data_IF_906335665566
#
_entry.id   IF_906335665566
#
_cell.length_a   1.000
_cell.length_b   1.000
_cell.length_c   1.000
_cell.angle_alpha   90.00
_cell.angle_beta   90.00
_cell.angle_gamma   90.00
#
_symmetry.space_group_name_H-M   'P 1'
#
loop_
_entity.id
_entity.type
_entity.pdbx_description
1 polymer ?
#
# COMPACT_ATOMS: atom_id res chain seq x y z
N UNK A 1 9.58 -15.55 30.80
CA UNK A 1 8.32 -15.30 30.54
C UNK A 1 9.09 -14.52 28.96
N UNK A 2 7.72 -15.93 28.49
CA UNK A 2 7.75 -15.03 26.62
C UNK A 2 7.59 -13.62 26.16
N UNK A 3 6.97 -12.59 26.97
CA UNK A 3 7.11 -11.05 26.83
C UNK A 3 8.34 -11.13 26.81
N UNK A 4 9.67 -10.91 27.82
CA UNK A 4 10.72 -10.68 27.89
C UNK A 4 11.63 -11.18 26.98
N UNK A 5 11.65 -12.51 26.54
CA UNK A 5 12.29 -13.29 25.31
C UNK A 5 12.09 -12.66 24.09
N UNK A 6 11.07 -12.30 24.06
CA UNK A 6 10.68 -11.50 22.27
C UNK A 6 11.07 -10.23 22.69
N UNK A 7 11.52 -9.57 23.75
CA UNK A 7 11.85 -8.14 23.50
C UNK A 7 13.35 -8.33 23.56
N UNK A 8 13.83 -9.31 24.35
CA UNK A 8 15.37 -9.80 24.16
C UNK A 8 15.88 -9.75 22.76
N UNK A 9 15.14 -10.51 21.42
CA UNK A 9 15.34 -10.72 20.53
C UNK A 9 14.85 -9.70 19.57
N UNK A 10 13.76 -8.89 19.75
CA UNK A 10 13.73 -7.60 19.02
C UNK A 10 12.97 -6.69 19.94
N UNK A 11 14.09 -5.73 20.69
CA UNK A 11 14.11 -4.42 21.04
C UNK A 11 12.88 -3.73 21.01
N UNK A 12 12.14 -4.04 19.49
CA UNK A 12 11.59 -2.63 18.56
C UNK A 12 9.94 -3.45 18.91
N UNK A 13 9.95 -4.46 19.42
CA UNK A 13 8.79 -5.14 19.63
C UNK A 13 7.45 -4.40 20.40
N UNK A 14 6.50 -4.41 19.52
CA UNK A 14 5.28 -3.93 20.61
C UNK A 14 4.35 -4.96 21.16
N UNK A 15 4.31 -4.77 22.15
CA UNK A 15 3.60 -5.83 22.97
C UNK A 15 2.54 -5.25 23.82
N UNK A 16 0.80 -6.23 23.23
CA UNK A 16 -0.03 -5.60 24.36
C UNK A 16 -0.48 -6.57 24.69
N UNK A 17 -0.43 -6.23 26.14
CA UNK A 17 -1.68 -7.37 27.16
C UNK A 17 -3.22 -7.59 27.05
N UNK A 18 -3.38 -8.32 26.36
CA UNK A 18 -5.31 -8.48 26.77
C UNK A 18 -5.70 -9.60 27.73
N UNK A 19 -6.44 -9.12 29.10
CA UNK A 19 -6.25 -9.95 30.04
C UNK A 19 -7.47 -9.98 31.27
N UNK A 20 -8.06 -10.42 32.01
CA UNK A 20 -8.86 -10.63 32.52
C UNK A 20 -8.11 -9.92 34.37
N UNK A 21 -6.57 -9.72 34.20
CA UNK A 21 -5.95 -10.01 35.66
C UNK A 21 -5.70 -8.53 35.75
N UNK A 22 -6.21 -7.85 36.71
CA UNK A 22 -5.43 -6.56 37.00
C UNK A 22 -3.90 -6.37 37.83
N UNK A 23 -3.47 -7.70 38.56
CA UNK A 23 -2.47 -7.65 39.19
C UNK A 23 -0.97 -8.24 38.48
N UNK A 24 -1.31 -8.17 37.25
CA UNK A 24 -0.29 -7.90 35.58
C UNK A 24 0.41 -6.93 35.19
N UNK A 25 -0.49 -5.71 35.99
CA UNK A 25 -0.20 -4.39 34.82
C UNK A 25 1.44 -4.10 34.86
N UNK A 26 1.44 -4.01 36.52
CA UNK A 26 2.56 -3.18 36.77
C UNK A 26 3.85 -4.40 36.62
N UNK A 27 3.93 -5.56 36.39
CA UNK A 27 5.05 -5.93 36.18
C UNK A 27 5.04 -5.87 33.93
N UNK A 28 4.00 -6.03 33.55
CA UNK A 28 3.60 -5.21 32.04
C UNK A 28 4.00 -3.86 31.94
N UNK A 29 4.25 -2.81 32.95
CA UNK A 29 5.07 -1.67 32.37
C UNK A 29 6.52 -1.40 32.64
N UNK A 30 6.62 -2.39 33.50
CA UNK A 30 8.09 -2.52 33.90
C UNK A 30 9.06 -2.76 33.00
N UNK A 31 8.31 -3.74 31.75
CA UNK A 31 9.12 -4.48 30.88
C UNK A 31 8.78 -3.71 29.56
N UNK A 32 8.49 -2.77 29.50
CA UNK A 32 7.92 -1.42 28.98
C UNK A 32 6.83 -1.86 27.58
N UNK A 33 5.81 -2.64 28.07
CA UNK A 33 4.70 -3.44 27.61
C UNK A 33 3.93 -1.67 26.57
N UNK A 34 3.65 -2.24 25.37
CA UNK A 34 2.73 -0.93 24.94
C UNK A 34 1.96 -0.43 24.80
N UNK A 35 1.08 -1.54 25.44
CA UNK A 35 -0.21 -1.44 26.05
C UNK A 35 -0.42 -2.40 27.17
N UNK A 36 -1.62 -2.45 28.06
CA UNK A 36 -2.30 -3.11 28.67
C UNK A 36 -4.09 -3.03 28.75
N UNK A 37 -4.60 -4.43 28.29
CA UNK A 37 -6.26 -3.90 28.24
C UNK A 37 -6.94 -4.61 28.88
N UNK A 38 -7.81 -4.63 29.44
CA UNK A 38 -8.68 -5.16 30.40
C UNK A 38 -9.63 -5.97 29.19
N UNK A 39 -10.19 -7.78 29.33
CA UNK A 39 -11.18 -8.44 29.41
C UNK A 39 -12.61 -7.92 30.28
N UNK A 40 -13.34 -7.86 29.28
CA UNK A 40 -13.97 -7.64 27.92
C UNK A 40 -13.19 -6.54 26.91
N UNK A 41 -12.27 -7.03 25.94
CA UNK A 41 -11.38 -5.62 25.22
C UNK A 41 -12.39 -4.75 24.53
N UNK A 42 -12.53 -3.41 24.84
CA UNK A 42 -13.33 -2.50 23.92
C UNK A 42 -12.36 -2.09 22.88
N UNK A 43 -13.21 -2.38 21.62
CA UNK A 43 -13.07 -2.10 19.99
C UNK A 43 -11.83 -0.76 19.98
N UNK A 44 -12.85 0.34 20.71
CA UNK A 44 -12.41 1.90 20.96
C UNK A 44 -10.73 1.82 21.63
N UNK A 45 -10.78 1.24 22.62
CA UNK A 45 -8.95 0.90 23.63
C UNK A 45 -8.46 -0.02 22.54
N UNK A 46 -8.28 -1.00 21.78
CA UNK A 46 -7.74 -1.27 21.01
C UNK A 46 -7.66 -0.19 19.83
N UNK A 47 -8.30 0.29 19.21
CA UNK A 47 -7.78 1.27 18.13
C UNK A 47 -7.26 2.40 18.95
N UNK A 48 -7.49 2.05 20.06
CA UNK A 48 -6.35 3.62 20.48
C UNK A 48 -5.02 3.30 20.42
N UNK A 49 -4.67 2.29 21.53
CA UNK A 49 -3.32 1.53 21.86
C UNK A 49 -2.67 1.73 19.76
N UNK A 50 -3.53 1.10 19.00
CA UNK A 50 -3.73 0.93 17.65
C UNK A 50 -2.18 1.74 17.16
N UNK A 51 -3.40 3.30 17.20
CA UNK A 51 -3.46 4.46 16.54
C UNK A 51 -1.72 5.08 17.57
N UNK A 52 -1.90 4.80 18.87
CA UNK A 52 -0.47 4.81 19.03
C UNK A 52 0.93 4.83 18.58
N UNK A 53 0.94 3.28 18.47
CA UNK A 53 1.55 2.40 18.02
C UNK A 53 1.89 3.10 16.44
N UNK A 54 1.34 2.91 16.12
CA UNK A 54 0.94 2.99 14.29
C UNK A 54 0.94 4.54 13.77
N UNK A 55 -0.04 5.72 14.41
CA UNK A 55 0.00 6.72 14.74
C UNK A 55 1.08 7.80 14.52
N UNK A 56 1.92 7.23 15.53
CA UNK A 56 2.97 8.57 15.80
C UNK A 56 3.76 7.95 14.23
N UNK A 57 3.71 7.11 13.38
CA UNK A 57 4.68 7.41 12.51
C UNK A 57 4.04 8.12 11.37
N UNK A 58 2.39 8.32 11.29
CA UNK A 58 2.01 8.97 10.88
C UNK A 58 1.89 10.22 10.67
N UNK A 59 2.44 10.64 12.25
CA UNK A 59 2.21 12.31 12.46
C UNK A 59 3.81 13.05 12.44
N UNK A 60 4.82 11.98 12.58
CA UNK A 60 6.30 12.36 12.69
C UNK A 60 6.57 13.40 10.27
N UNK A 61 5.63 13.02 9.67
CA UNK A 61 5.74 13.33 8.32
C UNK A 61 4.09 14.42 7.66
N UNK A 62 4.47 15.54 7.30
CA UNK A 62 3.92 16.34 6.75
C UNK A 62 3.19 15.53 5.79
N UNK A 63 3.67 14.32 5.76
CA UNK A 63 3.30 13.62 4.06
C UNK A 63 1.99 12.88 4.19
N UNK A 64 0.91 12.35 3.28
CA UNK A 64 0.21 11.81 3.42
C UNK A 64 0.13 10.21 2.93
N UNK A 65 -0.91 9.57 4.03
CA UNK A 65 -0.78 8.51 4.26
C UNK A 65 -1.41 7.93 2.32
N UNK A 66 -0.44 7.21 2.16
CA UNK A 66 -1.10 6.41 0.71
C UNK A 66 -1.43 4.70 1.03
N UNK A 67 -2.17 4.32 0.84
CA UNK A 67 -2.50 2.88 0.66
C UNK A 67 -2.88 2.48 -0.32
N UNK A 68 -2.13 1.57 -1.02
CA UNK A 68 -2.43 0.68 -2.27
C UNK A 68 -3.23 -0.87 -2.12
N UNK A 69 -3.59 -1.03 -2.17
CA UNK A 69 -4.27 -2.36 -2.56
C UNK A 69 -4.30 -3.20 -4.11
N UNK A 70 -3.86 -4.06 -4.19
CA UNK A 70 -3.65 -4.67 -5.42
C UNK A 70 -4.56 -6.47 -5.45
N UNK A 71 -4.41 -6.92 -4.01
CA UNK A 71 -4.95 -8.13 -4.13
C UNK A 71 -6.59 -7.61 -4.50
N UNK A 72 -7.01 -8.64 -4.99
CA UNK A 72 -8.74 -8.29 -5.46
C UNK A 72 -8.91 -7.45 -6.40
N UNK A 73 -8.47 -6.61 -6.92
CA UNK A 73 -8.71 -5.48 -7.30
C UNK A 73 -7.46 -4.55 -6.91
N UNK A 74 -7.54 -3.80 -7.91
CA UNK A 74 -6.39 -2.34 -7.77
C UNK A 74 -7.75 -0.97 -7.12
N UNK A 75 -7.04 -0.68 -6.09
CA UNK A 75 -7.82 0.63 -4.74
C UNK A 75 -6.41 1.24 -4.09
N UNK A 76 -6.99 2.79 -4.41
CA UNK A 76 -6.24 3.79 -3.89
C UNK A 76 -6.07 4.31 -2.61
N UNK A 77 -5.78 4.53 -1.51
CA UNK A 77 -6.50 5.48 -0.48
C UNK A 77 -5.50 6.23 0.09
N UNK A 78 -5.87 7.54 0.13
CA UNK A 78 -5.13 8.94 0.67
C UNK A 78 -5.76 8.92 1.30
N UNK A 79 -4.97 8.86 3.02
CA UNK A 79 -5.81 9.40 4.33
C UNK A 79 -7.04 8.72 4.84
N UNK A 80 -6.95 7.22 4.35
CA UNK A 80 -8.31 6.54 4.58
C UNK A 80 -9.49 6.57 3.32
N UNK A 81 -9.02 7.74 2.83
CA UNK A 81 -10.31 7.93 1.60
C UNK A 81 -10.21 7.18 0.20
N UNK A 82 -11.20 6.53 -0.23
CA UNK A 82 -10.77 6.29 -1.56
C UNK A 82 -10.35 7.08 -2.37
N UNK A 83 -9.55 6.94 -3.23
CA UNK A 83 -9.58 8.18 -4.58
C UNK A 83 -10.20 7.93 -5.75
N UNK A 84 -11.17 8.08 -6.45
CA UNK A 84 -12.15 8.03 -7.53
C UNK A 84 -11.29 8.29 -8.54
N UNK A 85 -11.74 7.93 -9.80
CA UNK A 85 -10.81 8.56 -11.57
C UNK A 85 -11.90 8.32 -12.06
N UNK A 86 -12.32 9.62 -12.87
CA UNK A 86 -13.32 9.87 -13.94
C UNK A 86 -12.83 9.09 -14.92
N UNK A 87 -11.75 8.47 -15.24
CA UNK A 87 -11.03 7.64 -16.67
C UNK A 87 -10.93 6.51 -15.59
N UNK A 88 -11.09 5.64 -16.20
CA UNK A 88 -10.73 4.24 -15.94
C UNK A 88 -9.21 3.85 -16.59
N UNK A 89 -9.14 4.26 -17.78
CA UNK A 89 -7.36 4.44 -18.06
C UNK A 89 -6.70 5.23 -17.23
N UNK A 90 -6.55 6.18 -16.55
CA UNK A 90 -6.33 6.85 -15.79
C UNK A 90 -5.56 5.74 -14.24
N UNK A 91 -6.93 5.31 -13.77
CA UNK A 91 -6.49 4.32 -12.62
C UNK A 91 -5.41 3.23 -13.18
N UNK A 92 -5.67 2.55 -14.22
CA UNK A 92 -5.29 1.60 -15.02
C UNK A 92 -4.00 1.87 -15.31
N UNK A 93 -3.58 3.15 -16.21
CA UNK A 93 -1.83 3.63 -16.07
C UNK A 93 -1.63 3.77 -14.18
N UNK A 94 -1.85 3.98 -13.22
CA UNK A 94 -1.39 4.37 -11.97
C UNK A 94 -1.21 2.92 -11.59
N UNK A 95 -2.31 1.48 -11.62
CA UNK A 95 -1.94 0.36 -11.75
C UNK A 95 -0.79 -0.50 -12.23
N UNK A 96 -0.63 0.10 -14.01
CA UNK A 96 0.50 -0.35 -14.38
C UNK A 96 2.08 0.11 -13.91
N UNK A 97 2.39 1.40 -13.45
CA UNK A 97 3.11 2.16 -12.54
C UNK A 97 3.21 1.45 -11.06
N UNK A 98 1.90 0.79 -10.47
CA UNK A 98 2.60 0.31 -9.31
C UNK A 98 3.11 -0.74 -9.40
N UNK A 99 2.72 -1.71 -10.19
CA UNK A 99 3.33 -3.05 -10.81
C UNK A 99 4.42 -3.16 -11.09
N UNK A 100 5.06 -2.01 -11.72
CA UNK A 100 6.71 -1.49 -12.06
C UNK A 100 7.48 -1.45 -10.75
N UNK A 101 6.72 -1.16 -9.24
CA UNK A 101 7.73 -1.06 -8.26
C UNK A 101 9.14 0.04 -8.13
N UNK A 102 8.53 0.97 -9.14
CA UNK A 102 9.52 1.91 -8.89
C UNK A 102 10.64 2.01 -9.86
N UNK A 103 10.37 1.01 -10.92
CA UNK A 103 10.78 1.13 -12.03
C UNK A 103 10.15 2.12 -13.51
N UNK A 104 10.74 3.10 -14.13
CA UNK A 104 10.26 3.61 -14.97
C UNK A 104 9.66 2.60 -16.61
N UNK A 105 8.52 3.58 -16.65
CA UNK A 105 8.35 2.89 -17.97
C UNK A 105 7.64 4.05 -19.11
N UNK A 106 8.34 3.39 -20.27
CA UNK A 106 8.01 4.52 -21.24
C UNK A 106 6.91 4.82 -21.81
N UNK A 107 6.63 5.65 -22.36
CA UNK A 107 5.57 6.29 -23.25
C UNK A 107 4.65 5.17 -24.27
N UNK A 108 5.79 4.59 -24.49
CA UNK A 108 5.38 3.47 -25.79
C UNK A 108 5.16 2.32 -25.01
N UNK A 109 5.97 2.01 -24.17
CA UNK A 109 5.44 0.76 -23.49
C UNK A 109 4.43 0.75 -22.76
N UNK A 110 3.89 2.24 -22.10
CA UNK A 110 2.77 2.41 -21.21
C UNK A 110 1.61 2.20 -22.18
N UNK A 111 1.62 3.12 -23.32
CA UNK A 111 0.69 3.23 -24.72
C UNK A 111 0.12 1.44 -25.23
N UNK A 112 1.02 0.58 -25.55
CA UNK A 112 1.45 -1.08 -25.64
C UNK A 112 0.58 -1.81 -24.62
N UNK A 113 0.73 -1.66 -23.35
CA UNK A 113 0.23 -2.43 -22.20
C UNK A 113 -1.28 -1.66 -22.06
N UNK A 114 -1.76 -0.83 -22.05
CA UNK A 114 -2.81 -0.04 -21.84
C UNK A 114 -3.53 -0.27 -23.39
N UNK A 115 -3.15 -0.14 -24.24
CA UNK A 115 -3.58 -1.01 -26.16
C UNK A 115 -3.31 -1.73 -26.24
N UNK A 116 -3.22 -2.75 -26.17
CA UNK A 116 -2.29 -4.32 -26.89
C UNK A 116 -3.15 -4.07 -28.58
N UNK A 117 -3.83 -3.84 -28.73
CA UNK A 117 -4.28 -3.84 -30.36
C UNK A 117 -4.51 -2.56 -30.80
N UNK A 118 -3.65 -1.49 -30.53
CA UNK A 118 -3.73 -0.30 -30.88
C UNK A 118 -2.22 0.34 -31.23
N UNK A 119 -2.25 0.95 -32.78
CA UNK A 119 -1.17 1.28 -33.29
C UNK A 119 -0.63 2.14 -32.67
N UNK A 120 0.80 2.03 -32.28
CA UNK A 120 1.10 3.44 -31.88
C UNK A 120 1.51 4.47 -32.94
N UNK A 121 0.63 5.37 -32.55
CA UNK A 121 0.63 6.39 -33.51
C UNK A 121 -0.10 7.77 -32.94
N UNK A 122 0.23 8.97 -33.87
CA UNK A 122 0.01 10.40 -32.78
C UNK A 122 -1.47 10.62 -32.17
N UNK A 123 -2.41 9.94 -32.44
CA UNK A 123 -3.71 9.74 -32.36
C UNK A 123 -3.66 8.86 -31.01
N UNK A 124 -3.24 7.95 -31.03
CA UNK A 124 -2.90 7.06 -29.59
C UNK A 124 -2.20 8.30 -28.50
N UNK A 125 -0.84 8.73 -28.89
CA UNK A 125 0.01 9.50 -28.29
C UNK A 125 -1.11 10.83 -27.00
N UNK A 126 -1.65 11.14 -28.25
CA UNK A 126 -2.66 12.26 -27.83
C UNK A 126 -3.56 12.21 -26.86
N UNK A 127 -3.96 10.66 -27.15
CA UNK A 127 -5.34 10.15 -26.18
C UNK A 127 -4.45 9.86 -24.62
N UNK A 128 -3.22 9.60 -25.06
CA UNK A 128 -2.28 8.85 -23.28
C UNK A 128 -2.43 9.87 -22.93
N UNK A 129 -1.52 11.92 -23.63
CA UNK A 129 -1.45 12.41 -23.08
C UNK A 129 -2.63 13.22 -21.87
N UNK A 130 -4.13 12.77 -22.68
CA UNK A 130 -4.98 12.91 -22.13
C UNK A 130 -5.67 12.26 -20.66
N UNK A 131 -5.14 11.02 -20.60
CA UNK A 131 -5.10 10.39 -19.34
C UNK A 131 -4.16 10.90 -18.73
N UNK A 132 -2.71 10.86 -18.76
CA UNK A 132 -1.70 11.60 -18.12
C UNK A 132 -1.94 12.20 -17.60
N UNK A 133 -2.67 13.48 -17.95
CA UNK A 133 -3.38 14.41 -17.43
C UNK A 133 -4.81 14.22 -16.35
N UNK A 134 -5.54 13.64 -16.65
CA UNK A 134 -6.49 12.78 -15.91
C UNK A 134 -5.85 12.44 -14.52
N UNK A 135 -4.66 11.50 -14.72
CA UNK A 135 -4.09 11.04 -13.50
C UNK A 135 -3.42 11.89 -12.85
N UNK A 136 -2.70 12.89 -13.04
CA UNK A 136 -2.29 14.06 -12.77
C UNK A 136 -2.78 14.95 -11.83
N UNK A 137 -4.30 15.54 -12.44
CA UNK A 137 -5.48 16.21 -11.93
C UNK A 137 -6.03 15.71 -10.85
N UNK A 138 -5.84 14.28 -11.00
CA UNK A 138 -6.52 13.16 -9.60
C UNK A 138 -5.85 13.63 -8.44
N UNK A 139 -4.31 12.79 -8.93
CA UNK A 139 -3.09 13.03 -7.28
C UNK A 139 -3.38 14.34 -6.97
N UNK A 140 -2.69 15.32 -7.74
CA UNK A 140 -3.12 17.07 -7.35
C UNK A 140 -4.12 17.19 -6.41
N UNK A 141 -5.15 16.60 -7.22
CA UNK A 141 -6.63 17.15 -6.50
C UNK A 141 -6.88 15.98 -4.10
N UNK A 142 -6.03 15.10 -4.55
CA UNK A 142 -5.61 14.61 -3.36
C UNK A 142 -4.42 14.99 -2.77
N UNK A 143 -3.96 15.74 -2.93
CA UNK A 143 -2.27 16.32 -2.15
C UNK A 143 -1.33 15.28 -2.37
N UNK A 144 -1.18 14.92 -3.35
CA UNK A 144 -0.63 13.05 -3.80
C UNK A 144 0.45 13.49 -5.07
N UNK A 145 0.35 14.54 -5.85
CA UNK A 145 0.87 14.36 -7.20
C UNK A 145 2.47 14.27 -7.17
N UNK A 146 3.33 14.49 -6.08
CA UNK A 146 4.66 14.19 -6.06
C UNK A 146 4.85 12.21 -6.19
N UNK A 147 3.68 11.32 -6.02
CA UNK A 147 3.48 10.40 -5.94
C UNK A 147 4.42 9.62 -7.40
N UNK A 148 4.04 10.51 -8.60
CA UNK A 148 3.83 10.83 -9.87
C UNK A 148 5.80 11.25 -10.15
N UNK A 149 6.49 10.40 -10.54
CA UNK A 149 7.67 10.70 -10.90
C UNK A 149 7.98 10.63 -12.78
N UNK A 150 8.31 11.92 -13.12
CA UNK A 150 8.14 12.05 -14.38
C UNK A 150 9.58 12.25 -15.24
N UNK A 151 10.05 11.17 -15.88
CA UNK A 151 11.08 11.74 -17.18
C UNK A 151 11.00 12.36 -18.04
N UNK A 152 11.91 11.95 -19.03
CA UNK A 152 12.05 13.01 -20.40
C UNK A 152 11.11 12.06 -21.13
N UNK A 153 11.35 10.99 -21.04
CA UNK A 153 10.21 10.07 -22.22
C UNK A 153 9.25 9.02 -21.12
N UNK A 154 9.55 8.87 -19.99
CA UNK A 154 9.34 8.14 -19.04
C UNK A 154 8.20 8.55 -17.75
N UNK A 155 7.78 7.43 -17.24
CA UNK A 155 6.78 7.77 -16.35
C UNK A 155 7.19 6.79 -14.57
N UNK A 156 7.12 6.99 -13.81
CA UNK A 156 7.40 5.73 -12.73
C UNK A 156 6.48 6.89 -11.55
N UNK A 157 6.63 5.70 -10.26
CA UNK A 157 6.19 6.24 -8.66
C UNK A 157 7.35 6.17 -7.90
N UNK A 158 7.35 7.15 -6.77
CA UNK A 158 7.88 6.97 -5.87
C UNK A 158 7.23 5.94 -4.74
N UNK A 159 7.88 4.85 -4.76
CA UNK A 159 7.66 3.62 -3.95
C UNK A 159 8.00 4.14 -2.54
N UNK A 160 8.63 4.74 -2.13
CA UNK A 160 8.72 5.20 -0.47
C UNK A 160 8.08 5.58 0.10
N UNK A 161 6.80 6.36 -0.77
CA UNK A 161 5.14 7.25 -0.21
C UNK A 161 4.31 6.37 -0.10
N UNK A 162 4.68 5.02 -0.71
CA UNK A 162 3.31 4.31 -0.62
C UNK A 162 3.14 2.81 0.45
N UNK A 163 2.23 2.67 0.98
CA UNK A 163 1.87 1.32 1.41
C UNK A 163 1.01 0.38 0.84
N UNK A 164 2.17 -0.62 -0.15
CA UNK A 164 1.00 -1.79 -1.02
C UNK A 164 1.17 -3.16 -0.25
N UNK A 165 0.15 -3.62 -0.69
CA UNK A 165 -0.02 -4.77 0.17
C UNK A 165 1.22 -6.11 -0.92
N UNK A 166 0.94 -5.81 -1.99
CA UNK A 166 1.61 -6.74 -2.91
C UNK A 166 3.07 -6.06 -2.59
N UNK A 167 3.82 -5.37 -1.94
CA UNK A 167 5.05 -4.94 -1.87
C UNK A 167 5.28 -5.28 -0.71
N UNK A 168 4.43 -5.49 0.13
CA UNK A 168 4.67 -6.21 1.48
C UNK A 168 4.79 -7.77 1.65
N UNK A 169 3.65 -8.23 0.55
CA UNK A 169 3.49 -9.92 0.48
C UNK A 169 5.74 -9.94 -0.15
N UNK A 170 6.06 -9.34 -1.32
CA UNK A 170 7.01 -9.71 -1.42
C UNK A 170 7.91 -9.59 -0.06
N UNK A 171 8.03 -8.33 0.75
CA UNK A 171 8.62 -8.42 1.66
C UNK A 171 8.44 -9.76 2.74
N UNK A 172 7.74 -10.41 2.46
CA UNK A 172 7.38 -11.51 3.49
C UNK A 172 6.66 -11.29 5.02
N UNK A 173 6.03 -10.17 5.12
CA UNK A 173 4.74 -9.26 6.07
C UNK A 173 3.98 -10.51 6.49
N UNK A 174 3.68 -10.99 7.37
CA UNK A 174 2.95 -12.52 7.48
C UNK A 174 1.17 -11.88 7.13
N UNK A 175 0.99 -10.18 7.34
CA UNK A 175 -0.31 -9.96 7.21
C UNK A 175 -0.89 -9.86 5.51
N UNK A 176 -0.03 -9.06 5.08
CA UNK A 176 -0.34 -8.99 3.56
C UNK A 176 0.09 -10.62 2.88
N UNK A 177 1.03 -11.50 3.27
CA UNK A 177 0.99 -12.96 2.93
C UNK A 177 -0.26 -13.48 3.24
N UNK A 178 -0.73 -13.55 4.77
CA UNK A 178 -2.45 -14.43 5.12
C UNK A 178 -3.46 -13.56 4.34
N UNK A 179 -3.14 -12.07 3.39
CA UNK A 179 -4.28 -11.62 2.98
C UNK A 179 -4.32 -11.74 1.33
N UNK A 180 -3.30 -12.51 0.69
CA UNK A 180 -3.62 -12.77 -0.55
C UNK A 180 -3.79 -14.31 -0.90
N UNK A 181 -5.16 -14.38 -1.79
CA UNK A 181 -6.05 -15.21 -2.04
C UNK A 181 -6.09 -15.62 -3.48
N UNK A 182 -4.79 -15.11 -4.07
CA UNK A 182 -4.65 -15.70 -5.37
C UNK A 182 -4.67 -14.96 -6.65
N UNK A 183 -4.99 -13.41 -6.00
CA UNK A 183 -5.47 -12.32 -7.23
C UNK A 183 -4.86 -11.38 -6.78
N UNK A 184 -3.97 -11.04 -7.77
CA UNK A 184 -2.89 -9.74 -8.34
C UNK A 184 -3.60 -9.22 -9.14
N UNK A 185 -4.42 -7.87 -9.22
CA UNK A 185 -4.49 -6.82 -10.16
C UNK A 185 -5.49 -7.13 -11.15
N UNK A 186 -6.68 -8.27 -10.73
CA UNK A 186 -7.56 -8.71 -11.53
C UNK A 186 -7.91 -8.39 -12.28
N UNK A 187 -8.36 -6.77 -12.12
CA UNK A 187 -8.96 -6.01 -13.29
C UNK A 187 -8.33 -6.18 -14.84
N UNK A 188 -6.88 -6.45 -14.73
CA UNK A 188 -6.27 -6.15 -15.99
C UNK A 188 -5.40 -7.09 -16.68
N UNK A 189 -5.84 -7.12 -17.85
CA UNK A 189 -5.40 -8.98 -18.69
C UNK A 189 -3.58 -8.90 -18.40
N UNK A 190 -3.04 -7.66 -18.52
CA UNK A 190 -1.35 -7.34 -18.25
C UNK A 190 -0.75 -8.16 -17.17
N UNK A 191 -1.87 -7.96 -16.16
CA UNK A 191 -1.35 -8.57 -14.74
C UNK A 191 -1.25 -9.88 -14.79
N UNK A 192 -1.65 -10.51 -15.19
CA UNK A 192 -2.00 -12.39 -15.46
C UNK A 192 -0.53 -13.08 -15.24
N UNK A 193 0.59 -12.69 -15.63
CA UNK A 193 1.89 -13.32 -15.61
C UNK A 193 2.39 -12.65 -14.48
N UNK A 194 2.29 -11.79 -13.72
CA UNK A 194 2.72 -11.69 -12.62
C UNK A 194 1.92 -12.70 -11.17
N UNK A 195 0.39 -12.60 -11.70
CA UNK A 195 -0.06 -13.93 -11.11
C UNK A 195 0.42 -14.87 -10.83
N UNK A 196 1.36 -15.96 -11.27
CA UNK A 196 2.15 -16.90 -11.67
C UNK A 196 3.02 -16.86 -10.35
N UNK A 197 3.99 -15.89 -10.85
CA UNK A 197 4.73 -15.26 -9.84
C UNK A 197 4.84 -15.09 -8.27
N UNK A 198 3.49 -14.49 -7.80
CA UNK A 198 2.69 -14.81 -6.72
C UNK A 198 2.51 -16.26 -6.08
N UNK A 199 2.08 -16.50 -7.21
CA UNK A 199 1.11 -18.49 -6.46
C UNK A 199 2.72 -18.97 -5.97
N UNK A 200 3.45 -19.47 -6.98
CA UNK A 200 4.81 -19.69 -6.57
C UNK A 200 5.39 -19.85 -5.13
N UNK A 201 5.22 -18.39 -4.28
CA UNK A 201 5.99 -18.16 -3.32
C UNK A 201 5.38 -18.21 -2.63
N UNK A 202 3.95 -18.72 -2.04
CA UNK A 202 2.89 -19.14 -1.23
C UNK A 202 2.81 -20.83 -1.25
#
# INVERSE_FOLDING_TARGET
MLAKQLKDIKPDIHIIFVTSFVKYALPAIQMHATGYLMKPANPVEISRELTFIYGERAKATNEKNIRIQTFGGFAIFVDDKLLTFKRQKAKELLACLVDRQGADITTKMACALLWEDESYDRKLLNYFQSILLELRKTLRKAGVEELLIRGRNSLAIDVSKIDCDSYNFIKGDPIAVNAYQGNYLSDYSWAELMNGAFNEKN
#
